data_IF_381126194791
#
_entry.id   IF_381126194791
#
_cell.length_a   1.000
_cell.length_b   1.000
_cell.length_c   1.000
_cell.angle_alpha   90.00
_cell.angle_beta   90.00
_cell.angle_gamma   90.00
#
_symmetry.space_group_name_H-M   'P 1'
#
loop_
_entity.id
_entity.type
_entity.pdbx_description
1 polymer ?
#
# COMPACT_ATOMS: atom_id res chain seq x y z
N UNK A 1 -30.33 -45.75 44.86
CA UNK A 1 -29.55 -44.31 44.91
C UNK A 1 -28.63 -44.15 43.84
N UNK A 2 -28.87 -43.44 43.08
CA UNK A 2 -27.90 -42.69 42.00
C UNK A 2 -27.64 -41.34 42.18
N UNK A 3 -26.32 -40.80 42.08
CA UNK A 3 -25.42 -40.03 42.08
C UNK A 3 -25.80 -38.27 41.33
N UNK A 4 -25.94 -37.56 41.92
CA UNK A 4 -26.05 -36.34 40.84
C UNK A 4 -24.82 -36.17 40.51
N UNK A 5 -24.93 -35.82 39.03
CA UNK A 5 -24.51 -35.32 38.57
C UNK A 5 -24.42 -33.73 37.52
N UNK A 6 -24.03 -32.40 38.23
CA UNK A 6 -23.94 -31.36 37.97
C UNK A 6 -23.80 -31.05 36.62
N UNK A 7 -24.80 -30.61 35.47
CA UNK A 7 -24.66 -29.56 34.35
C UNK A 7 -23.96 -28.10 34.93
N UNK A 8 -22.65 -27.83 34.97
CA UNK A 8 -22.81 -26.72 34.72
C UNK A 8 -22.79 -26.15 33.37
N UNK A 9 -23.57 -24.99 33.44
CA UNK A 9 -24.15 -24.16 32.52
C UNK A 9 -22.83 -23.27 32.32
N UNK A 10 -21.93 -23.62 30.75
CA UNK A 10 -21.61 -22.69 30.34
C UNK A 10 -22.65 -21.43 29.48
N UNK A 11 -22.53 -20.30 30.34
CA UNK A 11 -23.04 -19.42 29.66
C UNK A 11 -22.78 -18.46 28.64
N UNK A 12 -23.21 -18.86 27.21
CA UNK A 12 -23.08 -17.69 26.08
C UNK A 12 -23.51 -16.39 26.78
N UNK A 13 -22.92 -15.34 26.05
CA UNK A 13 -24.09 -14.06 26.47
C UNK A 13 -24.92 -14.02 25.35
N UNK A 14 -26.08 -14.33 25.74
CA UNK A 14 -27.40 -14.34 24.37
C UNK A 14 -27.54 -13.16 24.08
N UNK A 15 -27.68 -12.93 23.06
CA UNK A 15 -27.94 -11.55 21.85
C UNK A 15 -28.78 -10.76 22.06
N UNK A 16 -29.56 -11.07 23.49
CA UNK A 16 -30.27 -9.78 24.16
C UNK A 16 -29.38 -8.88 25.04
N UNK A 17 -28.66 -9.28 25.58
CA UNK A 17 -27.59 -8.94 26.60
C UNK A 17 -26.58 -8.22 25.97
N UNK A 18 -26.53 -8.39 24.78
CA UNK A 18 -25.36 -7.31 23.78
C UNK A 18 -26.26 -6.16 23.30
N UNK A 19 -27.40 -6.42 22.74
CA UNK A 19 -28.16 -5.16 22.38
C UNK A 19 -28.44 -4.11 23.29
N UNK A 20 -28.57 -4.44 24.66
CA UNK A 20 -29.03 -3.65 25.64
C UNK A 20 -27.89 -2.96 25.89
N UNK A 21 -26.39 -3.64 25.84
CA UNK A 21 -25.49 -3.09 26.36
C UNK A 21 -25.40 -1.90 24.98
N UNK A 22 -25.73 -2.33 23.87
CA UNK A 22 -25.64 -1.10 22.75
C UNK A 22 -26.27 -0.05 22.92
N UNK A 23 -27.34 -0.57 23.21
CA UNK A 23 -28.57 0.69 23.65
C UNK A 23 -28.14 1.45 24.44
N UNK A 24 -27.46 0.82 25.73
CA UNK A 24 -27.24 1.67 26.98
C UNK A 24 -25.51 2.48 26.55
N UNK A 25 -24.51 2.05 25.56
CA UNK A 25 -23.83 2.77 25.13
C UNK A 25 -24.24 4.27 24.22
N UNK A 26 -25.26 3.93 23.19
CA UNK A 26 -25.60 5.00 22.16
C UNK A 26 -26.35 6.27 23.38
N UNK A 27 -27.04 5.44 24.41
CA UNK A 27 -27.60 6.87 25.40
C UNK A 27 -26.75 7.46 26.23
N UNK A 28 -25.80 6.64 26.29
CA UNK A 28 -24.04 7.67 26.74
C UNK A 28 -23.68 8.83 26.25
N UNK A 29 -23.54 8.20 24.70
CA UNK A 29 -22.92 8.95 23.76
C UNK A 29 -23.55 10.17 23.47
N UNK A 30 -25.11 9.91 23.16
CA UNK A 30 -26.31 11.04 23.72
C UNK A 30 -26.11 12.35 24.50
N UNK A 31 -25.20 12.02 25.48
CA UNK A 31 -24.91 12.63 26.74
C UNK A 31 -24.30 13.93 26.38
N UNK A 32 -24.95 15.39 27.04
CA UNK A 32 -24.59 16.85 27.61
C UNK A 32 -22.94 16.78 27.46
N UNK A 33 -22.31 15.98 28.25
CA UNK A 33 -21.11 16.13 28.57
C UNK A 33 -20.22 15.46 27.76
N UNK A 34 -19.16 16.10 27.59
CA UNK A 34 -17.84 15.15 27.17
C UNK A 34 -17.09 13.87 27.80
N UNK A 35 -17.21 13.79 29.31
CA UNK A 35 -17.28 12.50 29.89
C UNK A 35 -18.47 11.16 29.71
N UNK A 36 -19.83 11.79 29.35
CA UNK A 36 -20.61 11.05 29.70
C UNK A 36 -20.33 10.24 28.08
N UNK A 37 -19.80 11.14 26.89
CA UNK A 37 -19.77 10.60 25.47
C UNK A 37 -18.37 9.86 25.55
N UNK A 38 -17.25 10.16 26.63
CA UNK A 38 -15.95 9.65 26.66
C UNK A 38 -16.31 7.96 27.52
N UNK A 39 -17.14 7.84 28.33
CA UNK A 39 -17.42 6.82 28.82
C UNK A 39 -18.06 5.47 28.33
N UNK A 40 -19.36 6.30 27.00
CA UNK A 40 -19.83 5.80 26.17
C UNK A 40 -19.21 4.91 24.70
N UNK A 41 -18.11 5.87 24.31
CA UNK A 41 -16.93 5.32 23.48
C UNK A 41 -16.21 4.32 24.31
N UNK A 42 -15.57 4.27 25.90
CA UNK A 42 -15.02 3.57 26.39
C UNK A 42 -15.53 2.12 26.43
N UNK A 43 -17.13 1.80 26.86
CA UNK A 43 -18.03 1.09 26.70
C UNK A 43 -17.74 0.14 24.96
N UNK A 44 -17.74 1.14 24.04
CA UNK A 44 -17.75 0.49 23.03
C UNK A 44 -16.83 -0.22 22.29
N UNK A 45 -15.51 0.06 23.03
CA UNK A 45 -14.17 -0.93 22.93
C UNK A 45 -14.04 -2.51 23.68
N UNK A 46 -15.55 -2.52 24.21
CA UNK A 46 -15.54 -3.61 24.90
C UNK A 46 -16.38 -4.49 24.36
N UNK A 47 -16.97 -4.04 23.70
CA UNK A 47 -17.83 -5.28 22.80
C UNK A 47 -17.12 -6.03 21.87
N UNK A 48 -16.90 -7.17 22.35
CA UNK A 48 -16.30 -8.14 21.33
C UNK A 48 -16.93 -8.96 20.48
N UNK A 49 -18.64 -9.02 20.88
CA UNK A 49 -19.39 -10.03 20.11
C UNK A 49 -20.19 -9.33 19.03
N UNK A 50 -19.51 -8.33 18.15
CA UNK A 50 -20.51 -7.86 17.08
C UNK A 50 -20.47 -8.20 16.09
N UNK A 51 -21.10 -8.39 14.48
CA UNK A 51 -20.68 -8.60 13.58
C UNK A 51 -20.69 -7.91 12.67
N UNK A 52 -19.44 -7.96 11.44
CA UNK A 52 -19.27 -6.93 10.84
C UNK A 52 -20.17 -5.35 10.42
N UNK A 53 -21.11 -6.08 9.93
CA UNK A 53 -22.28 -5.16 9.49
C UNK A 53 -23.02 -4.34 10.68
N UNK A 54 -23.55 -5.10 11.85
CA UNK A 54 -23.41 -4.05 13.01
C UNK A 54 -22.88 -3.28 13.28
N UNK A 55 -21.06 -3.73 13.46
CA UNK A 55 -20.62 -2.76 13.67
C UNK A 55 -20.38 -1.53 13.20
N UNK A 56 -20.83 -1.88 11.82
CA UNK A 56 -20.31 -0.69 10.83
C UNK A 56 -21.71 0.47 10.75
N UNK A 57 -22.55 -0.61 11.35
CA UNK A 57 -24.08 0.39 11.38
C UNK A 57 -24.04 1.41 12.70
N UNK A 58 -22.83 0.53 13.85
CA UNK A 58 -22.96 1.08 15.17
C UNK A 58 -22.01 2.24 15.00
N UNK A 59 -21.03 2.49 14.11
CA UNK A 59 -20.18 3.52 13.68
C UNK A 59 -21.05 4.77 13.53
N UNK A 60 -21.73 4.48 12.26
CA UNK A 60 -22.90 5.72 11.92
C UNK A 60 -23.43 6.16 13.01
N UNK A 61 -24.11 5.38 13.86
CA UNK A 61 -25.07 5.57 14.76
C UNK A 61 -24.07 6.73 16.29
N UNK A 62 -22.90 6.06 16.32
CA UNK A 62 -21.78 6.79 17.19
C UNK A 62 -21.54 7.93 16.76
N UNK A 63 -21.48 7.93 15.40
CA UNK A 63 -21.03 9.23 14.81
C UNK A 63 -22.00 10.63 15.02
N UNK A 64 -23.31 10.03 14.27
CA UNK A 64 -24.48 11.01 14.50
C UNK A 64 -24.59 11.40 16.11
N UNK A 65 -24.67 10.68 17.08
CA UNK A 65 -24.78 10.54 18.59
C UNK A 65 -23.39 11.86 18.97
N UNK A 66 -22.49 11.71 18.87
CA UNK A 66 -21.53 12.63 19.10
C UNK A 66 -20.99 13.36 18.45
N UNK A 67 -20.98 13.33 17.21
CA UNK A 67 -20.43 13.91 15.88
C UNK A 67 -18.57 13.94 15.66
N UNK A 68 -18.44 14.65 14.60
CA UNK A 68 -17.14 14.74 14.60
C UNK A 68 -16.13 15.51 15.14
N UNK A 69 -16.42 16.72 14.96
CA UNK A 69 -16.01 17.70 15.88
C UNK A 69 -15.37 17.10 17.72
N UNK A 70 -15.94 15.85 18.57
CA UNK A 70 -15.66 15.37 19.72
C UNK A 70 -14.25 14.48 19.72
N UNK A 71 -14.51 13.82 18.69
CA UNK A 71 -12.99 12.86 17.93
C UNK A 71 -11.80 14.03 17.88
N UNK A 72 -12.04 15.14 16.89
CA UNK A 72 -11.21 16.18 16.89
C UNK A 72 -10.43 16.76 17.73
N UNK A 73 -11.09 17.05 19.12
CA UNK A 73 -10.84 17.44 20.32
C UNK A 73 -9.95 16.29 21.54
N UNK A 74 -10.63 15.37 20.42
CA UNK A 74 -9.89 13.66 21.89
C UNK A 74 -8.41 14.24 20.99
N UNK A 75 -8.10 14.18 20.11
CA UNK A 75 -6.59 14.19 19.62
C UNK A 75 -5.52 15.23 19.72
N UNK A 76 -6.72 16.48 20.71
CA UNK A 76 -5.99 17.74 21.20
C UNK A 76 -5.89 17.78 22.71
N UNK A 77 -6.91 16.81 23.06
CA UNK A 77 -6.68 16.56 24.47
C UNK A 77 -5.30 15.88 24.93
N UNK A 78 -4.53 16.82 25.87
CA UNK A 78 -3.42 16.21 26.46
C UNK A 78 -3.98 15.48 28.16
N UNK A 79 -3.53 14.37 28.36
CA UNK A 79 -3.46 14.12 29.43
C UNK A 79 -2.20 13.11 30.11
N UNK A 80 -2.18 12.30 30.66
CA UNK A 80 -1.06 11.90 30.94
C UNK A 80 -0.62 10.91 30.02
N UNK A 81 0.75 11.23 29.57
CA UNK A 81 1.52 10.52 28.14
C UNK A 81 1.63 9.42 28.54
N UNK A 82 1.54 7.82 27.54
CA UNK A 82 2.43 7.16 27.61
C UNK A 82 3.95 6.94 27.15
N UNK A 83 4.47 5.74 27.25
CA UNK A 83 5.99 6.12 26.71
C UNK A 83 6.07 6.22 25.35
N UNK A 84 4.89 6.03 24.41
CA UNK A 84 4.45 6.79 23.07
C UNK A 84 4.64 8.35 22.96
N UNK A 85 4.26 9.10 23.69
CA UNK A 85 4.43 10.00 23.87
C UNK A 85 2.48 10.79 23.69
N UNK A 86 1.74 10.15 23.53
CA UNK A 86 0.23 9.82 22.93
C UNK A 86 -0.33 9.82 24.65
N UNK A 87 -1.42 10.82 24.49
CA UNK A 87 -2.65 10.49 25.69
C UNK A 87 -3.25 9.31 25.33
N UNK A 88 -3.81 8.62 26.53
CA UNK A 88 -4.96 8.10 26.55
C UNK A 88 -6.44 8.26 25.39
N UNK A 89 -6.65 9.79 25.58
CA UNK A 89 -7.42 10.15 24.72
C UNK A 89 -6.99 10.46 23.41
N UNK A 90 -6.19 10.47 22.79
CA UNK A 90 -5.27 10.42 21.43
C UNK A 90 -5.35 9.10 21.46
N UNK A 91 -4.70 8.14 21.41
CA UNK A 91 -5.11 6.89 21.31
C UNK A 91 -6.05 6.30 20.92
N UNK A 92 -7.14 6.55 21.99
CA UNK A 92 -8.65 6.51 21.82
C UNK A 92 -8.93 7.10 20.18
N UNK A 93 -8.97 8.25 19.92
CA UNK A 93 -9.36 9.48 19.28
C UNK A 93 -8.68 8.90 17.93
N UNK A 94 -7.53 8.12 17.79
CA UNK A 94 -6.53 7.82 16.68
C UNK A 94 -7.47 6.29 16.24
N UNK A 95 -7.71 5.44 17.42
CA UNK A 95 -8.03 4.34 16.55
C UNK A 95 -9.50 4.24 16.26
N UNK A 96 -10.34 5.03 17.09
CA UNK A 96 -11.46 5.33 16.67
C UNK A 96 -11.75 5.80 15.20
N UNK A 97 -10.81 7.19 15.15
CA UNK A 97 -10.94 7.79 13.56
C UNK A 97 -10.38 6.90 12.23
N UNK A 98 -9.41 6.01 12.75
CA UNK A 98 -9.17 5.09 11.58
C UNK A 98 -10.32 3.96 11.11
N UNK A 99 -10.93 3.48 12.48
CA UNK A 99 -12.18 2.66 12.04
C UNK A 99 -13.08 3.36 11.76
N UNK A 100 -13.91 4.31 11.72
CA UNK A 100 -14.15 5.42 10.45
C UNK A 100 -13.86 5.36 9.35
N UNK A 101 -12.29 5.48 8.83
CA UNK A 101 -11.78 6.27 8.11
C UNK A 101 -11.83 4.75 6.96
N UNK A 102 -12.27 3.53 7.37
CA UNK A 102 -12.18 2.28 6.57
C UNK A 102 -13.44 2.21 5.98
N UNK A 103 -14.53 3.33 6.31
CA UNK A 103 -15.66 3.26 5.24
C UNK A 103 -15.79 4.62 4.68
N UNK A 104 -16.12 4.58 3.34
CA UNK A 104 -16.10 5.46 2.58
C UNK A 104 -17.10 6.39 2.73
N UNK A 105 -18.01 6.09 3.46
CA UNK A 105 -19.30 7.10 3.64
C UNK A 105 -18.85 7.89 4.73
N UNK A 106 -18.27 7.70 5.97
CA UNK A 106 -17.76 8.16 6.66
C UNK A 106 -16.39 8.53 6.94
N UNK A 107 -15.82 8.47 6.28
CA UNK A 107 -14.02 8.98 6.33
C UNK A 107 -14.36 10.51 5.31
N UNK A 108 -14.89 10.88 4.82
CA UNK A 108 -15.40 12.67 4.28
C UNK A 108 -15.49 13.36 5.97
N UNK A 109 -15.96 12.94 7.14
CA UNK A 109 -16.11 13.18 8.26
C UNK A 109 -14.45 14.00 8.92
N UNK A 110 -14.18 13.01 8.40
CA UNK A 110 -12.54 12.94 9.20
C UNK A 110 -11.43 13.35 8.29
N UNK A 111 -12.10 13.79 7.16
CA UNK A 111 -10.79 14.69 6.20
C UNK A 111 -11.02 15.66 6.46
N UNK A 112 -10.01 16.05 7.43
CA UNK A 112 -9.34 17.41 7.88
C UNK A 112 -7.83 17.62 7.44
N UNK A 113 -7.00 18.64 7.39
CA UNK A 113 -5.86 19.06 7.75
C UNK A 113 -5.35 18.84 9.07
N UNK A 114 -6.19 18.94 9.81
CA UNK A 114 -5.53 18.31 11.29
C UNK A 114 -5.49 17.71 11.38
N UNK A 115 -6.01 16.76 11.06
CA UNK A 115 -6.00 15.01 11.04
C UNK A 115 -5.13 14.34 10.50
N UNK A 116 -4.94 14.73 9.18
CA UNK A 116 -3.57 14.41 8.40
C UNK A 116 -2.37 14.83 8.77
N UNK A 117 -2.11 16.36 9.36
CA UNK A 117 -1.41 16.60 10.13
C UNK A 117 -0.93 16.05 11.51
N UNK A 118 -1.63 15.68 12.25
CA UNK A 118 -1.44 14.87 13.53
C UNK A 118 -0.57 13.72 12.94
N UNK A 119 -1.71 12.81 12.05
CA UNK A 119 -0.70 11.54 11.83
C UNK A 119 0.15 11.43 11.16
N UNK A 120 0.79 12.26 10.57
CA UNK A 120 1.63 13.03 9.55
C UNK A 120 3.02 13.00 10.87
N UNK A 121 2.53 13.91 11.98
CA UNK A 121 3.68 14.32 13.01
C UNK A 121 3.99 12.71 13.53
N UNK A 122 3.01 12.19 14.23
CA UNK A 122 3.10 11.02 14.82
C UNK A 122 4.40 9.81 13.58
N UNK A 123 3.78 10.13 12.55
CA UNK A 123 5.24 9.02 11.91
C UNK A 123 6.12 9.78 11.37
N UNK A 124 6.33 10.72 11.88
CA UNK A 124 7.68 11.44 11.51
C UNK A 124 8.48 11.56 12.69
N UNK A 125 7.81 11.15 13.81
CA UNK A 125 8.21 10.40 15.12
C UNK A 125 8.49 8.79 15.71
N UNK A 126 8.30 8.27 14.07
CA UNK A 126 8.83 6.54 13.91
C UNK A 126 9.91 6.30 14.78
N UNK A 127 9.72 5.88 15.63
CA UNK A 127 10.82 5.16 16.42
C UNK A 127 11.04 3.64 16.40
N UNK A 128 11.99 2.46 16.70
CA UNK A 128 11.77 1.48 16.65
C UNK A 128 11.80 0.45 18.09
N UNK A 129 10.98 0.06 18.67
CA UNK A 129 9.83 -0.69 18.16
C UNK A 129 8.78 0.36 17.39
N UNK A 130 7.71 0.23 16.82
CA UNK A 130 6.77 1.11 16.50
C UNK A 130 5.81 0.75 17.53
N UNK A 131 5.44 2.25 17.91
CA UNK A 131 3.85 2.17 18.75
C UNK A 131 2.77 1.80 18.01
N UNK A 132 1.71 1.27 18.61
CA UNK A 132 0.74 0.59 17.49
C UNK A 132 -0.37 1.95 17.57
N UNK A 133 -0.32 3.18 17.76
CA UNK A 133 -0.92 4.46 17.61
C UNK A 133 -0.25 4.79 16.15
N UNK A 134 0.67 4.48 15.43
CA UNK A 134 1.60 4.14 13.72
C UNK A 134 0.46 3.32 13.44
N UNK A 135 -0.13 2.18 13.08
CA UNK A 135 -0.62 1.61 11.98
C UNK A 135 -2.31 2.30 12.10
N UNK A 136 -2.80 3.17 13.26
CA UNK A 136 -4.11 3.65 13.43
C UNK A 136 -3.65 4.89 12.12
N UNK A 137 -2.44 5.79 12.54
CA UNK A 137 -2.20 7.05 11.74
C UNK A 137 -2.16 6.50 10.12
N UNK A 138 -1.31 5.25 9.97
CA UNK A 138 -1.40 4.93 8.37
C UNK A 138 -2.65 4.64 7.54
N UNK A 139 -3.60 3.89 8.98
CA UNK A 139 -4.81 3.63 8.39
C UNK A 139 -6.18 5.11 7.82
N UNK A 140 -5.64 5.98 8.72
CA UNK A 140 -6.35 7.07 8.52
C UNK A 140 -5.77 7.83 7.16
N UNK A 141 -4.53 7.92 7.11
CA UNK A 141 -3.87 8.78 6.05
C UNK A 141 -4.76 8.03 4.62
N UNK A 142 -4.25 6.47 4.73
CA UNK A 142 -5.13 5.65 3.32
C UNK A 142 -6.56 6.17 3.37
N UNK A 143 -6.94 5.88 4.09
CA UNK A 143 -8.83 5.81 4.26
C UNK A 143 -9.03 7.57 3.66
N UNK A 144 -8.23 8.32 3.60
CA UNK A 144 -8.89 9.92 3.32
C UNK A 144 -8.03 10.22 2.16
N UNK A 145 -6.99 9.28 1.99
CA UNK A 145 -6.28 9.00 0.48
C UNK A 145 -7.13 8.72 -0.58
N UNK A 146 -7.87 7.67 -0.61
CA UNK A 146 -8.42 6.74 -0.99
C UNK A 146 -10.26 7.87 -1.31
N UNK A 147 -10.66 8.95 -0.96
CA UNK A 147 -11.51 9.12 -1.15
C UNK A 147 -11.23 11.55 -1.65
N UNK A 148 -12.13 11.50 -2.54
CA UNK A 148 -11.86 13.05 -3.26
C UNK A 148 -11.53 14.15 -2.71
N UNK A 149 -12.78 14.28 -1.33
CA UNK A 149 -12.02 15.29 -0.40
C UNK A 149 -10.96 15.15 0.29
N UNK A 150 -10.35 14.47 0.64
CA UNK A 150 -9.28 13.94 1.15
C UNK A 150 -8.09 14.08 0.04
N UNK A 151 -8.00 13.70 -1.26
CA UNK A 151 -7.02 13.59 -2.36
C UNK A 151 -6.52 15.42 -2.47
N UNK A 152 -7.74 16.27 -2.15
CA UNK A 152 -7.13 17.72 -2.64
C UNK A 152 -7.01 17.79 -1.33
N UNK A 153 -6.96 17.44 -0.31
CA UNK A 153 -6.36 17.99 0.98
C UNK A 153 -4.84 17.98 1.16
N UNK A 154 -4.34 16.24 0.36
CA UNK A 154 -3.13 16.50 0.28
C UNK A 154 -2.75 16.82 -0.85
N UNK A 155 -3.11 17.52 -1.76
CA UNK A 155 -2.30 18.10 -2.81
C UNK A 155 -2.50 19.94 -2.21
N UNK A 156 -3.10 20.09 -0.76
CA UNK A 156 -3.21 21.59 -0.18
C UNK A 156 -1.49 21.98 0.14
N UNK A 157 -1.22 23.05 -0.28
CA UNK A 157 0.24 23.76 -0.05
C UNK A 157 0.35 23.18 1.44
N UNK A 158 2.01 22.57 1.39
CA UNK A 158 2.77 21.85 2.20
C UNK A 158 2.53 20.23 2.63
N UNK A 159 1.20 19.92 2.14
CA UNK A 159 0.56 18.75 2.68
C UNK A 159 1.50 17.65 2.15
N UNK A 160 1.26 17.56 0.99
CA UNK A 160 2.14 16.57 0.17
C UNK A 160 3.99 16.83 0.36
N UNK A 161 4.37 17.96 0.58
CA UNK A 161 5.85 17.89 0.99
C UNK A 161 5.94 16.93 2.27
N UNK A 162 5.16 17.45 3.37
CA UNK A 162 5.18 16.39 4.57
C UNK A 162 5.19 15.10 4.14
N UNK A 163 3.78 14.77 3.53
CA UNK A 163 4.00 13.08 2.94
C UNK A 163 5.30 12.67 2.61
N UNK A 164 6.35 13.16 2.04
CA UNK A 164 7.15 13.24 1.31
C UNK A 164 8.54 12.96 2.60
N UNK A 165 8.14 13.88 2.98
CA UNK A 165 9.40 14.24 4.13
C UNK A 165 9.34 13.03 5.30
N UNK A 166 7.86 12.80 5.54
CA UNK A 166 7.85 11.69 6.65
C UNK A 166 7.90 10.38 6.03
N UNK A 167 8.06 10.04 5.23
CA UNK A 167 8.39 9.06 4.11
C UNK A 167 10.18 8.98 4.21
N UNK A 168 10.57 9.67 3.63
CA UNK A 168 11.84 9.76 3.82
C UNK A 168 12.74 9.80 5.31
N UNK A 169 12.16 10.46 5.83
CA UNK A 169 12.29 9.98 7.40
C UNK A 169 12.59 8.38 8.37
N UNK A 170 11.40 7.87 7.99
CA UNK A 170 10.98 6.90 7.96
C UNK A 170 11.93 5.65 6.82
N UNK A 171 12.57 5.67 5.85
CA UNK A 171 12.80 5.17 4.91
C UNK A 171 14.53 5.38 5.71
N UNK A 172 14.98 6.40 6.13
CA UNK A 172 16.16 6.55 6.76
C UNK A 172 16.53 5.57 8.29
N UNK A 173 15.85 5.87 8.87
CA UNK A 173 15.59 5.47 10.15
C UNK A 173 15.67 3.34 9.89
N UNK A 174 14.74 3.47 9.40
CA UNK A 174 14.82 1.66 8.57
C UNK A 174 16.35 1.64 8.04
N UNK A 175 17.34 2.23 7.36
CA UNK A 175 18.04 2.00 6.76
C UNK A 175 19.41 2.09 7.88
N UNK A 176 19.46 2.75 8.63
CA UNK A 176 20.29 3.03 9.43
C UNK A 176 19.96 1.70 10.59
N UNK A 177 18.68 1.20 11.09
CA UNK A 177 18.65 -0.07 12.02
C UNK A 177 19.30 -1.12 10.91
N UNK A 178 18.99 -1.60 9.79
CA UNK A 178 19.34 -2.55 9.27
C UNK A 178 21.17 -2.49 9.05
N UNK A 179 21.86 -1.49 8.65
CA UNK A 179 23.37 -1.54 9.11
C UNK A 179 23.65 -1.85 10.27
N UNK A 180 22.80 -1.16 11.53
CA UNK A 180 23.51 -1.42 13.11
C UNK A 180 23.21 -2.81 13.39
N UNK A 181 22.26 -3.69 12.85
CA UNK A 181 21.35 -4.91 13.37
C UNK A 181 21.61 -6.25 11.99
N UNK A 182 22.52 -6.58 11.45
CA UNK A 182 22.21 -7.30 10.07
C UNK A 182 21.74 -8.71 10.05
N UNK A 183 21.53 -8.79 11.26
CA UNK A 183 21.69 -10.11 11.77
C UNK A 183 19.78 -10.81 11.83
N UNK A 184 19.06 -9.76 12.31
CA UNK A 184 17.82 -9.95 11.77
C UNK A 184 17.01 -10.29 10.87
N UNK A 185 17.33 -10.59 9.15
CA UNK A 185 16.55 -10.47 8.12
C UNK A 185 16.35 -11.78 8.05
N UNK A 186 14.97 -12.72 9.47
CA UNK A 186 14.63 -13.49 9.07
C UNK A 186 12.98 -13.14 8.46
N UNK A 187 12.66 -14.34 7.84
CA UNK A 187 11.27 -14.09 6.40
C UNK A 187 10.19 -13.62 7.52
N UNK A 188 10.44 -13.22 8.56
CA UNK A 188 8.79 -12.00 8.97
C UNK A 188 9.33 -10.91 8.44
N UNK A 189 7.97 -10.13 7.63
CA UNK A 189 8.21 -8.69 7.43
C UNK A 189 7.78 -8.25 9.15
N UNK A 190 8.80 -6.72 9.45
CA UNK A 190 9.25 -6.31 10.49
C UNK A 190 7.55 -5.50 10.96
N UNK A 191 7.09 -4.97 12.02
CA UNK A 191 5.66 -4.57 11.80
C UNK A 191 6.21 -2.95 11.35
N UNK A 192 7.68 -2.27 11.40
CA UNK A 192 7.93 -1.40 11.20
C UNK A 192 8.10 -1.45 9.45
N UNK A 193 8.26 -2.33 9.29
CA UNK A 193 8.07 -2.70 7.11
C UNK A 193 6.87 -2.76 6.79
N UNK A 194 5.65 -2.78 7.44
CA UNK A 194 4.81 -3.23 7.11
C UNK A 194 4.22 -1.58 7.14
N UNK A 195 4.49 -0.46 8.45
CA UNK A 195 3.93 0.64 8.35
C UNK A 195 4.40 1.17 6.82
N UNK A 196 6.15 1.21 6.91
CA UNK A 196 6.27 1.96 6.03
C UNK A 196 5.49 1.81 4.37
N UNK A 197 5.90 0.24 4.39
CA UNK A 197 4.59 -0.35 3.15
C UNK A 197 4.00 0.18 2.88
N UNK A 198 2.84 0.75 3.78
CA UNK A 198 1.53 1.38 3.64
C UNK A 198 1.73 2.92 3.44
N UNK A 199 2.73 3.39 4.24
CA UNK A 199 3.26 4.95 3.51
C UNK A 199 3.45 5.05 2.39
N UNK A 200 4.12 4.08 1.63
CA UNK A 200 4.25 3.99 0.25
C UNK A 200 2.93 3.99 -0.76
N UNK A 201 2.22 3.00 0.08
CA UNK A 201 0.69 2.47 -0.81
C UNK A 201 0.08 3.63 -0.91
N UNK A 202 0.68 4.99 0.10
CA UNK A 202 -0.29 6.43 0.07
C UNK A 202 0.15 7.40 -0.85
N UNK A 203 1.42 7.03 -1.07
CA UNK A 203 2.09 8.35 -2.10
C UNK A 203 2.06 7.44 -3.39
N UNK A 204 1.81 5.89 -3.83
CA UNK A 204 1.58 5.59 -4.52
C UNK A 204 0.38 6.11 -5.28
N UNK A 205 -0.95 6.35 -4.50
CA UNK A 205 -2.39 6.49 -4.62
C UNK A 205 -1.88 7.78 -4.84
N UNK A 206 -1.37 8.48 -4.39
CA UNK A 206 -1.59 10.20 -4.56
C UNK A 206 -1.00 10.28 -5.83
N UNK A 207 0.20 9.58 -6.12
CA UNK A 207 1.00 9.47 -7.43
C UNK A 207 0.22 9.31 -8.49
N UNK A 208 -0.67 8.16 -8.56
CA UNK A 208 -2.11 8.22 -9.58
C UNK A 208 -2.44 9.35 -10.26
N UNK A 209 -2.46 10.51 -9.70
CA UNK A 209 -3.18 12.01 -10.22
C UNK A 209 -1.86 12.85 -10.57
N UNK A 210 -2.40 13.54 -11.86
CA UNK A 210 -1.44 13.92 -12.68
C UNK A 210 -0.49 15.40 -11.52
N UNK A 211 -1.80 15.74 -10.37
CA UNK A 211 -0.98 16.89 -9.69
C UNK A 211 0.09 16.83 -8.79
N UNK A 212 0.24 15.13 -8.41
CA UNK A 212 1.19 14.72 -7.62
C UNK A 212 2.60 15.29 -8.16
N UNK A 213 2.49 14.84 -10.01
CA UNK A 213 3.97 14.95 -10.63
C UNK A 213 4.14 17.05 -10.83
N UNK A 214 2.93 17.44 -11.02
CA UNK A 214 3.40 18.62 -11.11
C UNK A 214 3.64 20.04 -9.84
N UNK A 215 3.25 19.30 -8.67
CA UNK A 215 3.48 19.82 -7.46
C UNK A 215 4.99 18.89 -6.60
N UNK A 216 5.62 18.25 -7.22
CA UNK A 216 6.72 17.63 -7.33
C UNK A 216 8.04 18.64 -7.37
N UNK A 217 8.67 18.69 -6.07
CA UNK A 217 10.04 19.46 -5.90
C UNK A 217 11.24 18.12 -6.55
N UNK A 218 12.25 18.73 -7.74
CA UNK A 218 13.20 17.71 -7.97
C UNK A 218 13.85 17.08 -6.99
N UNK A 219 13.96 17.67 -5.80
CA UNK A 219 14.69 16.77 -4.41
C UNK A 219 13.88 16.23 -3.99
N UNK A 220 12.39 15.68 -4.33
CA UNK A 220 11.72 14.78 -3.86
C UNK A 220 11.63 13.89 -4.99
N UNK A 221 11.47 14.19 -6.38
CA UNK A 221 11.62 13.17 -7.39
C UNK A 221 13.13 12.42 -7.42
N UNK A 222 13.91 12.83 -7.30
CA UNK A 222 15.82 12.48 -7.10
C UNK A 222 15.25 10.94 -5.90
N UNK A 223 14.70 11.95 -4.91
CA UNK A 223 14.84 10.80 -3.75
C UNK A 223 13.90 9.66 -4.49
N UNK A 224 13.18 9.52 -4.86
CA UNK A 224 12.05 8.29 -5.12
C UNK A 224 12.90 7.42 -5.94
N UNK A 225 13.46 8.10 -7.14
CA UNK A 225 14.41 7.36 -8.10
C UNK A 225 15.13 6.59 -7.21
N UNK A 226 15.96 7.64 -5.97
CA UNK A 226 17.03 6.81 -5.73
C UNK A 226 16.55 5.82 -4.51
N UNK A 227 15.47 5.74 -3.98
CA UNK A 227 14.83 4.78 -3.38
C UNK A 227 13.91 3.67 -4.24
N UNK A 228 14.03 3.84 -5.21
CA UNK A 228 13.90 2.42 -6.45
C UNK A 228 14.74 1.46 -6.20
N UNK A 229 16.17 1.54 -6.11
CA UNK A 229 17.02 0.56 -5.97
C UNK A 229 17.48 -0.16 -4.76
N UNK A 230 17.13 0.56 -3.82
CA UNK A 230 16.68 0.24 -2.17
C UNK A 230 15.58 -0.47 -1.83
N UNK A 231 14.26 -0.77 -2.28
CA UNK A 231 13.20 -0.90 -1.86
C UNK A 231 13.15 -2.32 -2.51
N UNK A 232 12.64 -3.08 -1.78
CA UNK A 232 11.97 -5.02 -1.93
C UNK A 232 10.89 -5.14 -1.65
N UNK A 233 10.56 -6.09 -2.68
CA UNK A 233 9.20 -6.87 -2.33
C UNK A 233 7.71 -5.94 -2.95
N UNK A 234 6.87 -6.18 -2.20
CA UNK A 234 5.65 -5.29 -2.68
C UNK A 234 6.01 -3.16 -2.66
N UNK A 235 6.78 -3.20 -2.56
CA UNK A 235 7.27 -1.57 -2.20
C UNK A 235 7.64 -1.40 -3.88
N UNK A 236 8.95 -2.45 -4.21
CA UNK A 236 9.21 -2.21 -5.48
C UNK A 236 8.33 -2.41 -6.65
N UNK A 237 7.37 -2.80 -6.68
CA UNK A 237 6.24 -3.04 -7.35
C UNK A 237 5.36 -1.44 -7.25
N UNK A 238 5.03 -1.86 -6.25
CA UNK A 238 4.37 0.52 -6.02
C UNK A 238 5.43 1.28 -6.58
N UNK A 239 6.60 1.27 -6.67
CA UNK A 239 7.69 2.43 -6.95
C UNK A 239 7.64 2.26 -8.68
N UNK A 240 7.53 0.68 -8.91
CA UNK A 240 7.58 0.87 -10.65
C UNK A 240 6.37 1.21 -11.11
N UNK A 241 5.22 0.96 -10.39
CA UNK A 241 3.61 1.09 -11.03
C UNK A 241 3.66 3.05 -10.61
N UNK A 242 4.31 3.89 -9.96
CA UNK A 242 4.49 4.91 -10.27
C UNK A 242 5.15 5.92 -10.87
N UNK A 243 6.12 5.27 -11.36
CA UNK A 243 7.48 5.80 -12.36
C UNK A 243 6.37 5.27 -14.09
N UNK A 244 5.79 4.32 -13.99
CA UNK A 244 5.16 3.64 -15.27
C UNK A 244 3.69 4.60 -15.22
N UNK A 245 2.94 5.08 -14.53
CA UNK A 245 1.90 6.26 -14.43
C UNK A 245 2.85 7.65 -15.03
N UNK A 246 3.54 8.20 -14.41
CA UNK A 246 4.90 9.47 -14.41
C UNK A 246 5.14 9.27 -15.79
N UNK A 247 5.68 8.49 -16.54
CA UNK A 247 6.12 8.61 -17.68
C UNK A 247 4.78 8.31 -18.65
N UNK A 248 3.94 7.54 -18.57
CA UNK A 248 2.42 8.19 -18.97
C UNK A 248 1.96 9.76 -19.29
N UNK A 249 1.48 10.18 -17.88
CA UNK A 249 1.06 11.43 -17.87
C UNK A 249 2.61 12.17 -18.75
N UNK A 250 3.31 12.17 -18.83
CA UNK A 250 4.70 12.67 -19.68
C UNK A 250 4.41 12.47 -20.82
N UNK A 251 3.74 11.15 -21.29
CA UNK A 251 3.57 11.15 -22.65
C UNK A 251 2.14 11.98 -23.37
N UNK A 252 1.05 12.57 -22.39
CA UNK A 252 0.10 13.10 -22.46
C UNK A 252 0.58 14.30 -21.68
N UNK A 253 1.31 15.04 -21.56
CA UNK A 253 2.01 16.47 -21.36
C UNK A 253 1.26 16.68 -19.66
N UNK A 254 0.97 16.01 -18.92
CA UNK A 254 0.42 15.99 -17.73
C UNK A 254 1.30 15.84 -16.76
N UNK A 255 2.28 15.66 -17.03
CA UNK A 255 3.45 15.24 -16.28
C UNK A 255 5.21 16.60 -16.72
N UNK A 256 5.47 17.19 -15.54
CA UNK A 256 6.56 17.99 -16.31
C UNK A 256 7.85 16.96 -16.56
N UNK A 257 8.94 16.69 -17.66
CA UNK A 257 9.30 15.79 -18.12
C UNK A 257 10.60 16.45 -17.61
N UNK A 258 11.09 17.54 -17.20
CA UNK A 258 11.75 17.90 -16.80
C UNK A 258 12.16 17.21 -15.16
N UNK A 259 11.37 17.06 -14.75
CA UNK A 259 12.18 15.91 -13.59
C UNK A 259 12.79 14.72 -13.87
N UNK A 260 12.84 14.73 -15.07
CA UNK A 260 13.79 13.54 -15.96
C UNK A 260 14.96 14.09 -15.92
N UNK A 261 16.16 14.75 -14.94
CA UNK A 261 17.41 14.78 -14.82
C UNK A 261 18.10 13.76 -15.25
N UNK A 262 19.49 14.37 -15.30
CA UNK A 262 20.50 13.12 -15.73
C UNK A 262 20.87 12.14 -14.78
N UNK A 263 20.31 13.12 -12.88
CA UNK A 263 20.89 12.73 -11.96
C UNK A 263 19.25 11.41 -11.36
N UNK A 264 18.17 11.64 -11.81
CA UNK A 264 17.30 10.69 -11.96
C UNK A 264 17.26 9.88 -12.89
N UNK A 265 17.85 9.44 -13.81
CA UNK A 265 17.73 8.81 -15.07
C UNK A 265 18.96 7.92 -14.26
N UNK A 266 20.10 8.39 -13.60
CA UNK A 266 21.43 7.36 -13.27
C UNK A 266 20.53 6.77 -12.31
N UNK A 267 19.58 7.52 -11.28
CA UNK A 267 19.53 6.61 -10.04
C UNK A 267 17.97 5.80 -10.59
N UNK A 268 17.46 5.89 -11.71
CA UNK A 268 16.05 5.28 -11.99
C UNK A 268 16.76 4.04 -12.39
N UNK A 269 17.96 3.94 -13.61
CA UNK A 269 18.74 3.14 -13.88
C UNK A 269 19.07 2.29 -13.25
N UNK A 270 19.84 2.94 -11.98
CA UNK A 270 20.12 1.42 -10.96
C UNK A 270 18.64 0.44 -10.58
N UNK A 271 17.67 1.53 -10.19
CA UNK A 271 16.23 0.81 -9.94
C UNK A 271 15.78 0.16 -10.50
N UNK A 272 16.17 0.47 -11.86
CA UNK A 272 15.46 -1.17 -13.01
C UNK A 272 16.52 -2.31 -13.08
N UNK A 273 17.34 -1.80 -12.68
CA UNK A 273 18.61 -2.82 -12.81
C UNK A 273 18.80 -4.19 -11.63
N UNK A 274 18.35 -3.27 -10.52
CA UNK A 274 18.16 -4.04 -9.24
C UNK A 274 17.02 -4.96 -9.69
N UNK A 275 15.78 -4.18 -9.67
CA UNK A 275 14.41 -5.00 -9.78
C UNK A 275 14.29 -5.95 -10.87
N UNK A 276 14.45 -5.96 -12.04
CA UNK A 276 15.20 -7.03 -13.04
C UNK A 276 15.92 -8.22 -12.96
N UNK A 277 17.45 -7.33 -12.02
CA UNK A 277 17.90 -9.05 -11.15
C UNK A 277 17.06 -10.17 -10.49
N UNK A 278 16.16 -9.40 -9.43
CA UNK A 278 15.65 -9.40 -8.35
C UNK A 278 14.52 -10.88 -9.48
N UNK A 279 13.97 -11.85 -8.56
CA UNK A 279 12.93 -12.99 -9.41
C UNK A 279 11.52 -12.28 -8.99
N UNK A 280 11.14 -12.23 -10.66
CA UNK A 280 9.89 -11.49 -10.49
C UNK A 280 9.14 -12.75 -11.25
N UNK A 281 7.85 -12.56 -11.22
CA UNK A 281 6.96 -13.45 -12.68
C UNK A 281 7.06 -12.54 -13.82
N UNK A 282 6.76 -13.09 -14.53
CA UNK A 282 6.67 -12.53 -16.70
C UNK A 282 5.86 -11.04 -16.43
N UNK A 283 5.15 -11.42 -15.37
CA UNK A 283 3.81 -10.05 -15.91
C UNK A 283 4.69 -8.77 -15.30
N UNK A 284 4.79 -8.41 -13.93
CA UNK A 284 5.71 -7.55 -13.42
C UNK A 284 7.08 -7.64 -14.08
N UNK A 285 7.86 -8.31 -14.96
CA UNK A 285 8.88 -8.08 -15.53
C UNK A 285 8.78 -7.38 -17.07
N UNK A 286 7.51 -7.37 -17.44
CA UNK A 286 7.13 -6.97 -18.16
C UNK A 286 6.78 -5.60 -18.05
N UNK A 287 6.33 -5.24 -16.98
CA UNK A 287 5.91 -3.71 -16.63
C UNK A 287 7.34 -3.16 -16.40
N UNK A 288 8.33 -3.42 -15.78
CA UNK A 288 9.30 -2.87 -15.81
C UNK A 288 10.33 -2.59 -17.15
N UNK A 289 10.23 -3.86 -18.40
CA UNK A 289 11.03 -3.26 -19.45
C UNK A 289 9.87 -2.20 -19.86
N UNK A 290 8.92 -2.42 -19.72
CA UNK A 290 7.70 -1.00 -20.54
C UNK A 290 8.01 0.05 -19.84
N UNK A 291 8.32 0.11 -18.84
CA UNK A 291 9.01 1.93 -17.90
C UNK A 291 10.40 2.40 -18.67
N UNK A 292 11.40 0.72 -19.12
CA UNK A 292 12.82 1.62 -19.87
C UNK A 292 12.48 1.73 -21.37
N UNK A 293 11.77 1.09 -21.82
CA UNK A 293 11.19 1.75 -23.23
C UNK A 293 10.18 2.89 -23.53
N UNK A 294 9.51 3.40 -22.39
CA UNK A 294 9.10 4.44 -22.52
C UNK A 294 10.28 5.38 -22.50
N UNK A 295 10.84 5.63 -21.37
CA UNK A 295 12.06 6.03 -20.69
C UNK A 295 12.81 6.41 -21.84
N UNK A 296 13.61 5.01 -22.91
CA UNK A 296 13.85 5.37 -24.39
C UNK A 296 13.40 5.91 -24.84
N UNK A 297 11.94 6.56 -25.16
CA UNK A 297 11.42 7.06 -26.53
C UNK A 297 11.69 8.43 -25.63
N UNK A 298 11.32 8.99 -24.28
CA UNK A 298 11.34 10.36 -23.95
C UNK A 298 12.81 10.76 -23.68
N UNK A 299 13.91 10.23 -23.02
CA UNK A 299 15.03 10.34 -23.15
C UNK A 299 16.12 10.41 -23.73
N UNK A 300 15.97 9.57 -24.66
CA UNK A 300 16.69 8.61 -25.57
C UNK A 300 17.59 7.49 -25.20
N UNK A 301 18.22 7.34 -26.49
CA UNK A 301 18.94 5.87 -25.55
C UNK A 301 19.79 5.94 -24.96
N UNK A 302 20.81 7.17 -24.69
CA UNK A 302 22.03 7.34 -24.46
C UNK A 302 21.74 7.18 -22.75
N UNK A 303 20.72 7.71 -22.22
CA UNK A 303 21.08 7.27 -20.89
C UNK A 303 20.47 5.94 -19.91
N UNK A 304 20.82 4.99 -21.00
CA UNK A 304 21.45 3.53 -20.66
C UNK A 304 22.54 3.19 -20.75
N UNK A 305 23.73 4.06 -21.20
CA UNK A 305 25.31 4.26 -21.19
C UNK A 305 25.72 4.93 -20.19
N UNK A 306 27.00 4.66 -19.73
CA UNK A 306 27.74 4.70 -18.60
C UNK A 306 27.91 6.29 -18.66
N UNK A 307 28.09 6.97 -17.79
CA UNK A 307 29.04 8.19 -18.41
C UNK A 307 27.86 9.81 -18.93
N UNK A 308 26.67 9.25 -19.56
CA UNK A 308 25.59 10.09 -19.83
C UNK A 308 25.05 10.62 -18.77
N UNK A 309 24.98 9.73 -17.69
CA UNK A 309 24.01 10.73 -16.87
C UNK A 309 25.27 10.69 -15.42
N UNK A 310 24.94 11.80 -14.81
CA UNK A 310 25.68 11.69 -13.12
C UNK A 310 26.12 11.05 -12.23
N UNK A 311 27.37 10.54 -12.03
CA UNK A 311 27.69 9.34 -11.33
C UNK A 311 26.98 8.79 -9.75
N UNK A 312 25.90 8.14 -9.68
CA UNK A 312 25.42 7.68 -8.74
C UNK A 312 26.54 7.24 -7.96
N UNK A 313 26.15 7.55 -6.17
CA UNK A 313 27.21 6.89 -5.17
C UNK A 313 27.46 5.43 -5.12
N UNK A 314 26.74 4.57 -6.09
CA UNK A 314 26.71 3.06 -5.78
C UNK A 314 27.91 2.92 -6.35
N UNK A 315 28.61 1.67 -6.22
CA UNK A 315 30.24 1.06 -6.09
C UNK A 315 30.35 0.69 -7.29
N UNK A 316 31.06 1.48 -8.34
CA UNK A 316 31.61 0.88 -9.67
C UNK A 316 31.21 -0.57 -10.66
N UNK A 317 31.20 -1.41 -9.41
CA UNK A 317 31.14 -2.82 -9.88
C UNK A 317 29.52 -3.23 -10.21
N UNK A 318 28.58 -3.16 -9.24
CA UNK A 318 27.27 -3.40 -9.90
C UNK A 318 26.41 -2.69 -10.90
N UNK A 319 26.90 -1.58 -11.29
CA UNK A 319 25.91 -0.90 -12.76
C UNK A 319 27.49 -0.07 -13.32
N UNK A 320 28.41 -1.03 -14.10
CA UNK A 320 29.02 -0.60 -15.12
C UNK A 320 28.06 -0.31 -15.87
N UNK A 321 28.09 0.62 -16.86
CA UNK A 321 26.98 1.31 -17.24
C UNK A 321 26.85 0.62 -18.72
N UNK A 322 27.89 -0.19 -19.42
CA UNK A 322 28.04 -0.76 -20.31
C UNK A 322 27.53 -1.91 -20.47
N UNK A 323 27.43 -2.76 -19.27
CA UNK A 323 26.52 -3.34 -18.57
C UNK A 323 25.22 -3.68 -19.05
N UNK A 324 24.58 -2.49 -18.56
CA UNK A 324 23.45 -2.12 -18.53
C UNK A 324 22.85 -2.78 -19.66
N UNK A 325 22.43 -1.78 -20.86
CA UNK A 325 21.95 -1.98 -21.85
C UNK A 325 22.38 -3.34 -22.47
N UNK A 326 23.33 -4.10 -22.64
CA UNK A 326 23.48 -5.35 -22.51
C UNK A 326 22.58 -6.47 -22.05
N UNK A 327 22.24 -5.97 -20.77
CA UNK A 327 21.58 -6.71 -19.68
C UNK A 327 20.13 -6.79 -20.28
N UNK A 328 19.67 -5.48 -20.04
CA UNK A 328 18.09 -5.41 -20.70
C UNK A 328 18.44 -5.93 -22.05
N UNK A 329 19.29 -6.32 -23.01
CA UNK A 329 18.64 -6.54 -24.66
C UNK A 329 18.87 -8.41 -24.05
N UNK A 330 20.01 -9.15 -23.69
CA UNK A 330 19.78 -10.04 -23.02
C UNK A 330 18.50 -10.92 -22.39
N UNK A 331 18.09 -9.77 -21.77
CA UNK A 331 16.44 -10.45 -21.16
C UNK A 331 15.37 -10.23 -21.89
N UNK A 332 15.23 -8.98 -22.83
CA UNK A 332 14.00 -8.90 -23.79
C UNK A 332 14.41 -10.17 -24.65
N UNK A 333 15.74 -10.47 -25.20
CA UNK A 333 16.16 -11.84 -26.03
C UNK A 333 15.35 -12.79 -25.00
N UNK A 334 15.81 -13.40 -24.33
CA UNK A 334 15.18 -14.69 -23.18
C UNK A 334 13.41 -14.17 -23.64
N UNK A 335 12.86 -12.89 -23.02
CA UNK A 335 11.41 -13.02 -23.01
C UNK A 335 10.54 -13.40 -24.34
N UNK A 336 11.47 -12.64 -25.25
CA UNK A 336 10.91 -13.02 -26.49
C UNK A 336 11.25 -14.16 -27.06
N UNK A 337 11.86 -15.08 -26.62
CA UNK A 337 11.98 -16.28 -26.85
C UNK A 337 11.15 -17.81 -26.48
N UNK A 338 11.18 -17.17 -25.08
CA UNK A 338 9.72 -17.56 -24.05
C UNK A 338 8.41 -17.52 -24.65
N UNK A 339 8.59 -16.17 -25.19
CA UNK A 339 7.32 -15.88 -25.98
C UNK A 339 7.45 -16.86 -27.56
N UNK A 340 8.39 -16.71 -27.94
CA UNK A 340 8.14 -17.85 -28.95
C UNK A 340 7.95 -19.30 -29.00
N UNK A 341 8.52 -19.82 -27.81
CA UNK A 341 8.77 -21.35 -27.37
C UNK A 341 6.73 -21.60 -27.01
N UNK A 342 6.02 -20.44 -25.95
CA UNK A 342 5.50 -20.68 -25.75
C UNK A 342 3.80 -20.63 -26.95
N UNK A 343 3.85 -19.88 -27.61
CA UNK A 343 3.33 -20.00 -28.95
C UNK A 343 3.85 -21.30 -29.92
N UNK A 344 4.85 -21.90 -29.90
CA UNK A 344 5.10 -22.88 -30.90
C UNK A 344 4.67 -24.09 -29.71
N UNK A 345 4.67 -24.30 -28.89
CA UNK A 345 3.58 -25.27 -27.69
C UNK A 345 2.46 -25.15 -27.68
N UNK A 346 1.76 -23.74 -27.76
CA UNK A 346 0.12 -23.66 -27.98
C UNK A 346 0.10 -24.56 -29.62
N UNK A 347 0.60 -24.20 -30.83
CA UNK A 347 0.75 -24.55 -31.86
C UNK A 347 0.37 -26.12 -32.07
N UNK A 348 1.59 -26.38 -31.54
CA UNK A 348 1.40 -27.91 -31.43
C UNK A 348 0.27 -28.91 -30.78
N UNK A 349 -0.05 -28.37 -29.66
CA UNK A 349 -1.33 -28.84 -28.81
C UNK A 349 -2.24 -28.99 -29.90
N UNK A 350 -2.57 -27.61 -30.41
CA UNK A 350 -4.03 -27.31 -31.56
C UNK A 350 -3.89 -28.49 -32.36
N UNK A 351 -2.66 -28.85 -32.87
CA UNK A 351 -2.48 -29.78 -34.07
C UNK A 351 -2.84 -30.90 -33.53
N UNK A 352 -2.17 -31.37 -31.87
CA UNK A 352 -2.91 -32.78 -31.18
C UNK A 352 -4.67 -32.87 -31.08
N UNK A 353 -5.00 -32.00 -30.66
CA UNK A 353 -6.28 -32.08 -30.57
C UNK A 353 -7.09 -31.95 -31.71
N UNK A 354 -6.88 -31.56 -32.63
CA UNK A 354 -6.98 -31.70 -34.11
C UNK A 354 -7.23 -33.08 -34.57
N UNK A 355 -5.84 -33.93 -34.49
CA UNK A 355 -5.48 -35.05 -34.84
C UNK A 355 -6.42 -36.51 -33.69
N UNK A 356 -6.31 -35.80 -32.55
CA UNK A 356 -7.31 -36.69 -31.81
C UNK A 356 -8.64 -36.98 -32.30
N UNK A 357 -9.63 -35.40 -32.22
CA UNK A 357 -10.68 -35.49 -32.85
C UNK A 357 -10.98 -35.86 -34.47
N UNK A 358 -10.00 -35.57 -35.33
CA UNK A 358 -9.92 -36.93 -36.40
C UNK A 358 -10.10 -38.50 -36.41
N UNK A 359 -9.18 -38.72 -35.26
CA UNK A 359 -9.07 -39.91 -34.53
C UNK A 359 -10.59 -40.73 -34.41
N UNK A 360 -11.39 -39.85 -33.63
CA UNK A 360 -12.24 -40.02 -32.40
C UNK A 360 -13.36 -40.36 -33.57
N UNK A 361 -13.53 -39.14 -34.23
CA UNK A 361 -14.41 -39.54 -35.72
C UNK A 361 -14.16 -40.60 -36.48
N UNK A 362 -13.28 -40.76 -37.01
CA UNK A 362 -12.66 -41.88 -37.59
C UNK A 362 -13.62 -43.35 -36.91
N UNK A 363 -13.45 -43.42 -35.53
CA UNK A 363 -13.62 -44.70 -34.63
C UNK A 363 -14.95 -44.37 -34.38
N UNK A 364 -15.87 -43.49 -34.72
CA UNK A 364 -17.23 -43.44 -34.31
C UNK A 364 -17.81 -43.75 -35.26
N UNK A 365 -17.47 -43.59 -37.14
CA UNK A 365 -17.62 -43.93 -38.13
C UNK A 365 -17.45 -45.83 -38.55
N UNK A 366 -16.49 -46.17 -37.83
CA UNK A 366 -16.51 -47.41 -37.97
C UNK A 366 -16.92 -48.19 -36.96
N UNK A 367 -17.64 -47.99 -35.88
CA UNK A 367 -18.57 -48.43 -34.57
C UNK A 367 -20.21 -48.02 -35.37
N UNK A 368 -20.01 -47.31 -36.24
CA UNK A 368 -21.67 -47.10 -36.70
C UNK A 368 -21.66 -48.07 -38.36
N UNK A 369 -20.91 -48.23 -38.26
CA UNK A 369 -20.38 -49.26 -39.71
C UNK A 369 -20.60 -50.60 -39.47
N UNK A 370 -19.65 -50.96 -38.25
CA UNK A 370 -20.10 -52.30 -37.73
C UNK A 370 -21.71 -52.83 -36.76
N UNK A 371 -22.36 -51.67 -36.76
CA UNK A 371 -24.06 -52.45 -36.16
C UNK A 371 -24.18 -51.97 -37.50
N UNK A 372 -24.32 -52.24 -38.57
CA UNK A 372 -25.40 -52.81 -39.12
C UNK A 372 -25.43 -54.05 -39.64
N UNK A 373 -24.95 -55.17 -39.13
CA UNK A 373 -25.04 -56.69 -39.51
C UNK A 373 -25.94 -57.52 -38.80
#
# INVERSE_FOLDING_TARGET
MPAMAATGSSDAPTADASEQRIEQCLRMLGGKSDEHKFAGLLMITKLSDVSAERMQRLRLQVLEAVGAAFFLRLLQTRGAESDDGLSSFQTLGLNLIASFCDDPALAPHFAHERVIRFALDQLALFVEPPSPALNDCVHILHGIAAIEKGVKLFFHEGTLGRVLTTLKQMSRSMAKTATQNPIAEGNSASEASVILEAVWAIVEGLAAHPEFWKNLHNYDFEFLCANFANVRGRVSLQVLGMFNRYVAFVEDDDAPVELLSSRALSDLRVGVLRFLRAKWPGHERDECLRLVYTLMRRSGVAWMLPGTTLRSQVSQDEVSGGKFIVFVLKLVSIETKLMLDEVELALIQMDGDRFEQLEELQRQERERAGVKR
#
